data_IF_719537314946
#
_entry.id   IF_719537314946
#
_cell.length_a   1.000
_cell.length_b   1.000
_cell.length_c   1.000
_cell.angle_alpha   90.00
_cell.angle_beta   90.00
_cell.angle_gamma   90.00
#
_symmetry.space_group_name_H-M   'P 1'
#
loop_
_entity.id
_entity.type
_entity.pdbx_description
1 polymer ?
#
# COMPACT_ATOMS: atom_id res chain seq x y z
N UNK A 1 -1.61 -11.34 -7.59
CA UNK A 1 -1.06 -10.30 -7.25
C UNK A 1 -1.18 -9.14 -8.65
N UNK A 2 -1.21 -7.92 -8.66
CA UNK A 2 -1.03 -7.18 -9.70
C UNK A 2 0.01 -5.78 -9.14
N UNK A 3 1.40 -5.52 -10.19
CA UNK A 3 2.18 -4.01 -9.54
C UNK A 3 1.99 -3.46 -10.86
N UNK A 4 1.73 -2.41 -10.29
CA UNK A 4 1.82 -1.38 -11.03
C UNK A 4 3.07 0.32 -10.84
N UNK A 5 3.95 0.34 -11.67
CA UNK A 5 4.93 0.68 -11.81
C UNK A 5 5.20 1.89 -12.94
N UNK A 6 5.35 3.23 -12.59
CA UNK A 6 5.26 3.97 -13.08
C UNK A 6 6.24 5.08 -13.08
N UNK A 7 6.81 5.15 -13.97
CA UNK A 7 8.02 6.34 -14.06
C UNK A 7 7.77 6.92 -15.01
N UNK A 8 7.86 8.44 -14.33
CA UNK A 8 7.67 10.00 -15.20
C UNK A 8 8.56 10.28 -15.89
N UNK A 9 9.16 9.79 -17.15
CA UNK A 9 10.17 9.66 -17.54
C UNK A 9 9.74 9.54 -19.65
N UNK A 10 10.46 10.48 -19.94
CA UNK A 10 10.57 9.77 -20.95
C UNK A 10 11.58 8.81 -22.12
N UNK A 11 12.19 8.31 -21.33
CA UNK A 11 13.17 7.25 -21.61
C UNK A 11 12.79 5.97 -21.11
N UNK A 12 12.06 5.31 -22.46
CA UNK A 12 11.82 3.77 -22.06
C UNK A 12 12.58 3.14 -21.38
N UNK A 13 13.98 2.83 -21.86
CA UNK A 13 14.66 2.26 -21.73
C UNK A 13 14.95 2.23 -19.71
N UNK A 14 14.78 3.04 -19.12
CA UNK A 14 14.76 3.53 -17.98
C UNK A 14 14.13 2.64 -16.88
N UNK A 15 12.89 2.27 -17.39
CA UNK A 15 11.89 1.81 -16.35
C UNK A 15 11.89 -0.20 -16.87
N UNK A 16 12.12 -0.30 -17.56
CA UNK A 16 12.67 -1.72 -17.85
C UNK A 16 14.62 -1.73 -17.33
N UNK A 17 15.33 -1.14 -17.08
CA UNK A 17 16.41 -1.27 -16.49
C UNK A 17 16.02 -1.27 -14.99
N UNK A 18 15.43 -0.26 -14.94
CA UNK A 18 15.22 -0.84 -12.99
C UNK A 18 14.52 -1.67 -12.59
N UNK A 19 13.38 -1.89 -13.82
CA UNK A 19 13.06 -2.75 -13.39
C UNK A 19 13.29 -4.83 -14.04
N UNK A 20 14.51 -4.44 -14.12
CA UNK A 20 15.13 -6.22 -14.86
C UNK A 20 15.30 -6.83 -13.63
N UNK A 21 16.16 -6.39 -12.75
CA UNK A 21 16.08 -7.83 -11.88
C UNK A 21 14.93 -8.31 -10.60
N UNK A 22 14.16 -7.36 -10.90
CA UNK A 22 12.37 -7.94 -10.44
C UNK A 22 11.82 -8.46 -11.36
N UNK A 23 11.78 -8.43 -12.61
CA UNK A 23 11.25 -9.33 -13.49
C UNK A 23 11.96 -10.44 -13.40
N UNK A 24 13.68 -10.50 -13.74
CA UNK A 24 14.25 -11.79 -13.48
C UNK A 24 14.07 -12.61 -12.36
N UNK A 25 13.43 -11.85 -11.29
CA UNK A 25 13.65 -12.72 -9.91
C UNK A 25 12.13 -13.19 -10.01
N UNK A 26 10.90 -12.38 -10.50
CA UNK A 26 9.40 -12.74 -10.36
C UNK A 26 9.40 -14.01 -11.39
N UNK A 27 10.14 -14.37 -12.82
CA UNK A 27 10.23 -15.49 -14.25
C UNK A 27 10.60 -16.66 -13.31
N UNK A 28 11.93 -16.42 -12.39
CA UNK A 28 12.24 -17.54 -12.33
C UNK A 28 11.99 -18.31 -10.37
N UNK A 29 11.07 -17.40 -9.75
CA UNK A 29 11.09 -17.66 -8.84
C UNK A 29 9.43 -18.92 -8.54
N UNK A 30 9.71 -20.69 -7.78
CA UNK A 30 8.80 -21.46 -7.86
C UNK A 30 7.58 -21.10 -7.46
N UNK A 31 6.60 -21.38 -8.44
CA UNK A 31 5.05 -21.38 -7.54
C UNK A 31 4.77 -20.01 -8.50
N UNK A 32 5.37 -19.00 -8.99
CA UNK A 32 4.57 -17.47 -9.66
C UNK A 32 4.46 -17.77 -11.09
N UNK A 33 3.66 -17.52 -11.57
CA UNK A 33 3.18 -18.11 -12.64
C UNK A 33 2.89 -16.17 -13.58
N UNK A 34 3.39 -15.58 -14.10
CA UNK A 34 3.53 -14.42 -14.82
C UNK A 34 1.85 -14.44 -15.76
N UNK A 35 1.10 -13.61 -15.51
CA UNK A 35 0.09 -13.95 -16.54
C UNK A 35 0.28 -12.63 -17.81
N UNK A 36 0.52 -11.83 -17.21
CA UNK A 36 0.65 -10.36 -17.92
C UNK A 36 1.68 -9.37 -17.40
N UNK A 37 2.86 -9.10 -18.58
CA UNK A 37 3.72 -8.42 -18.55
C UNK A 37 3.91 -7.21 -19.59
N UNK A 38 3.63 -6.04 -18.87
CA UNK A 38 3.45 -4.85 -20.16
C UNK A 38 3.65 -3.77 -19.46
N UNK A 39 4.79 -3.02 -20.65
CA UNK A 39 4.81 -1.57 -20.62
C UNK A 39 4.63 -0.85 -21.69
N UNK A 40 3.84 0.42 -21.38
CA UNK A 40 2.80 1.16 -22.05
C UNK A 40 3.34 2.99 -21.64
N UNK A 41 3.56 3.74 -22.59
CA UNK A 41 4.00 4.71 -22.28
C UNK A 41 3.11 5.50 -22.57
N UNK A 42 2.73 6.59 -22.22
CA UNK A 42 2.14 7.80 -22.23
C UNK A 42 2.22 9.11 -22.52
N UNK A 43 2.14 9.57 -23.68
CA UNK A 43 2.57 10.94 -24.21
C UNK A 43 2.35 12.32 -23.42
N UNK A 44 0.97 12.11 -22.35
CA UNK A 44 0.27 12.45 -21.53
C UNK A 44 -0.27 12.15 -20.24
N UNK A 45 0.19 12.91 -19.02
CA UNK A 45 -0.58 12.50 -17.80
C UNK A 45 -2.34 12.18 -17.91
N UNK A 46 -2.87 12.89 -18.60
CA UNK A 46 -4.60 12.57 -19.58
C UNK A 46 -4.39 11.39 -19.99
N UNK A 47 -3.66 10.82 -20.47
CA UNK A 47 -3.48 9.26 -21.39
C UNK A 47 -3.40 8.43 -20.60
N UNK A 48 -2.35 8.86 -19.21
CA UNK A 48 -1.98 7.52 -18.33
C UNK A 48 -3.24 7.59 -17.28
N UNK A 49 -4.25 8.78 -16.87
CA UNK A 49 -5.41 8.06 -15.96
C UNK A 49 -6.08 7.79 -17.11
N UNK A 50 -6.53 7.88 -17.99
CA UNK A 50 -7.70 7.25 -19.07
C UNK A 50 -7.53 5.53 -19.09
N UNK A 51 -5.93 5.67 -19.44
CA UNK A 51 -5.26 4.43 -19.51
C UNK A 51 -5.17 3.17 -18.28
N UNK A 52 -5.67 3.78 -17.25
CA UNK A 52 -5.33 3.24 -15.69
C UNK A 52 -6.73 3.44 -15.21
N UNK A 53 -8.49 3.68 -15.70
CA UNK A 53 -9.40 4.08 -15.15
C UNK A 53 -10.15 3.19 -14.88
N UNK A 54 -10.13 1.78 -15.48
CA UNK A 54 -10.59 0.44 -15.71
C UNK A 54 -9.98 -0.09 -14.16
N UNK A 55 -8.33 -0.35 -13.98
CA UNK A 55 -8.05 -0.82 -12.97
C UNK A 55 -8.56 0.11 -11.55
N UNK A 56 -8.18 1.51 -11.60
CA UNK A 56 -9.00 2.61 -10.66
C UNK A 56 -10.41 2.27 -10.45
N UNK A 57 -11.49 1.72 -11.00
CA UNK A 57 -12.61 1.93 -10.88
C UNK A 57 -12.61 0.25 -10.31
N UNK A 58 -11.69 -0.65 -10.64
CA UNK A 58 -11.96 -1.80 -9.85
C UNK A 58 -11.20 -1.56 -8.41
N UNK A 59 -10.59 -1.27 -8.52
CA UNK A 59 -9.65 -1.41 -7.12
C UNK A 59 -10.26 -0.75 -5.81
N UNK A 60 -10.76 0.76 -6.28
CA UNK A 60 -11.53 1.51 -5.69
C UNK A 60 -13.09 1.66 -6.25
N UNK A 61 -13.70 1.09 -6.00
CA UNK A 61 -15.58 1.36 -6.79
C UNK A 61 -15.89 2.23 -5.27
N UNK A 62 -16.94 3.12 -5.91
CA UNK A 62 -17.52 3.70 -5.36
C UNK A 62 -19.51 3.35 -4.78
N UNK A 63 -19.60 3.27 -3.43
CA UNK A 63 -20.67 2.83 -2.44
C UNK A 63 -20.68 2.48 -1.40
N UNK A 64 -19.35 1.14 -1.57
CA UNK A 64 -19.34 0.12 -0.56
C UNK A 64 -18.70 1.18 0.87
N UNK A 65 -19.21 0.98 2.20
CA UNK A 65 -18.27 1.62 3.17
C UNK A 65 -16.82 1.16 2.99
N UNK A 66 -15.91 2.21 3.71
CA UNK A 66 -14.50 1.81 3.27
C UNK A 66 -13.63 2.15 4.52
N UNK A 67 -12.87 1.35 5.44
CA UNK A 67 -12.29 1.67 6.27
C UNK A 67 -10.28 1.12 5.99
N UNK A 68 -9.66 2.22 6.35
CA UNK A 68 -8.44 1.76 5.74
C UNK A 68 -7.75 1.78 7.39
N UNK A 69 -6.40 0.93 7.39
CA UNK A 69 -5.35 1.04 8.13
C UNK A 69 -3.73 1.24 7.79
N UNK A 70 -3.25 1.71 7.70
CA UNK A 70 -1.76 2.01 7.29
C UNK A 70 -0.66 2.52 7.95
N UNK A 71 0.82 2.40 7.12
CA UNK A 71 1.83 2.88 7.97
C UNK A 71 3.13 3.03 7.22
N UNK A 72 3.81 4.31 7.39
CA UNK A 72 4.59 4.82 6.96
C UNK A 72 5.68 3.86 6.91
N UNK A 73 6.33 3.40 6.15
CA UNK A 73 7.40 2.36 6.64
C UNK A 73 9.06 3.25 5.66
N UNK A 74 9.94 3.39 6.60
CA UNK A 74 10.61 3.90 6.44
C UNK A 74 12.22 2.95 5.54
N UNK A 75 12.90 3.57 4.96
CA UNK A 75 13.59 2.99 3.71
C UNK A 75 14.89 2.10 4.54
N UNK A 76 15.44 2.36 5.85
CA UNK A 76 16.09 1.78 6.96
C UNK A 76 15.30 0.40 7.00
N UNK A 77 14.22 -0.35 6.58
CA UNK A 77 13.61 -1.48 6.70
C UNK A 77 13.83 -2.14 5.52
N UNK A 78 14.47 -1.44 4.49
CA UNK A 78 14.46 -2.66 3.22
C UNK A 78 16.12 -3.02 3.38
N UNK A 79 16.52 -2.47 4.64
CA UNK A 79 18.09 -2.83 4.39
C UNK A 79 18.24 -4.72 5.02
N UNK A 80 19.49 -5.05 4.73
CA UNK A 80 19.68 -6.46 5.12
C UNK A 80 18.84 -7.16 6.76
N UNK A 81 19.25 -6.16 7.32
CA UNK A 81 19.14 -6.53 9.14
C UNK A 81 17.55 -6.69 8.90
N UNK A 82 16.66 -5.59 8.60
CA UNK A 82 15.38 -5.46 8.49
C UNK A 82 14.07 -7.13 7.51
N UNK A 83 14.94 -6.84 6.54
CA UNK A 83 14.37 -7.34 5.38
C UNK A 83 13.71 -8.90 5.82
N UNK A 84 14.05 -9.46 6.58
CA UNK A 84 13.25 -10.38 7.26
C UNK A 84 11.83 -10.39 8.20
N UNK A 85 12.10 -9.67 9.28
CA UNK A 85 11.14 -9.20 10.10
C UNK A 85 10.01 -8.04 9.22
N UNK A 86 10.57 -7.23 8.38
CA UNK A 86 9.29 -6.92 7.17
C UNK A 86 8.79 -7.58 6.25
N UNK A 87 9.33 -8.73 5.66
CA UNK A 87 8.63 -10.03 5.07
C UNK A 87 7.36 -9.90 6.05
N UNK A 88 8.32 -10.85 7.11
CA UNK A 88 7.02 -11.72 8.17
C UNK A 88 6.07 -10.43 8.88
N UNK A 89 6.40 -9.48 8.86
CA UNK A 89 5.37 -8.38 9.21
C UNK A 89 4.41 -8.04 8.23
N UNK A 90 4.77 -8.12 6.79
CA UNK A 90 3.44 -8.32 5.71
C UNK A 90 2.93 -9.64 5.58
N UNK A 91 3.77 -10.88 5.79
CA UNK A 91 2.72 -12.28 6.15
C UNK A 91 1.82 -11.84 7.37
N UNK A 92 2.29 -11.55 7.82
CA UNK A 92 1.22 -11.30 9.12
C UNK A 92 0.40 -10.29 9.09
N UNK A 93 0.45 -9.40 7.94
CA UNK A 93 -0.34 -8.25 8.58
C UNK A 93 -1.39 -8.82 7.02
N UNK A 94 -1.32 -9.24 5.95
CA UNK A 94 -1.85 -10.19 5.34
C UNK A 94 -2.66 -11.38 5.91
N UNK A 95 -2.22 -12.03 6.86
CA UNK A 95 -3.21 -13.04 7.67
C UNK A 95 -4.38 -12.55 8.55
N UNK A 96 -3.69 -11.47 9.31
CA UNK A 96 -4.80 -10.53 9.72
C UNK A 96 -5.50 -9.97 9.66
N UNK A 97 -5.46 -9.46 8.23
CA UNK A 97 -6.74 -8.65 7.23
C UNK A 97 -7.31 -10.00 6.63
N UNK A 98 -7.11 -11.26 6.85
CA UNK A 98 -7.76 -12.23 6.10
C UNK A 98 -9.23 -12.27 6.86
N UNK A 99 -10.36 -11.77 6.65
CA UNK A 99 -11.41 -11.89 7.03
C UNK A 99 -12.62 -13.11 6.62
N UNK A 100 -12.70 -13.83 7.33
CA UNK A 100 -13.67 -15.29 7.16
C UNK A 100 -14.54 -14.67 6.78
N UNK A 101 -15.54 -13.99 6.98
CA UNK A 101 -16.74 -13.18 6.90
C UNK A 101 -16.89 -12.62 4.99
N UNK A 102 -17.84 -13.35 4.18
CA UNK A 102 -17.41 -13.50 2.96
C UNK A 102 -17.22 -12.56 2.12
N UNK A 103 -16.25 -12.81 1.54
CA UNK A 103 -16.23 -12.21 0.20
C UNK A 103 -16.84 -11.62 -0.64
N UNK A 104 -17.96 -10.77 -0.08
CA UNK A 104 -18.84 -9.72 -0.80
C UNK A 104 -18.07 -8.86 -1.91
N UNK A 105 -17.05 -8.73 -1.40
CA UNK A 105 -16.16 -7.95 -1.84
C UNK A 105 -14.76 -8.33 -2.17
N UNK A 106 -14.22 -9.10 -3.11
CA UNK A 106 -12.60 -9.63 -3.21
C UNK A 106 -11.79 -8.18 -2.90
N UNK A 107 -11.80 -7.78 -1.97
CA UNK A 107 -10.88 -6.89 -1.58
C UNK A 107 -9.20 -6.97 -1.47
N UNK A 108 -8.37 -6.71 -2.55
CA UNK A 108 -7.01 -6.62 -2.53
C UNK A 108 -6.32 -6.32 -1.22
N UNK A 109 -5.48 -6.74 -0.49
CA UNK A 109 -4.46 -5.82 0.07
C UNK A 109 -3.77 -4.75 -0.71
N UNK A 110 -3.89 -4.20 -0.37
CA UNK A 110 -2.73 -2.39 -1.32
C UNK A 110 -1.41 -2.04 -0.50
N UNK A 111 -0.70 -2.21 -1.15
CA UNK A 111 0.63 -1.70 -0.83
C UNK A 111 1.09 -0.34 -2.12
N UNK A 112 0.73 0.43 -1.12
CA UNK A 112 1.14 1.71 -2.01
C UNK A 112 2.27 2.16 -2.37
N UNK A 113 3.30 2.22 -2.95
CA UNK A 113 4.89 2.18 -3.29
C UNK A 113 4.97 3.70 -3.20
N UNK A 114 4.25 4.34 -3.11
CA UNK A 114 4.37 6.12 -3.22
C UNK A 114 4.36 6.98 -2.08
N UNK A 115 5.46 7.06 -1.26
CA UNK A 115 5.44 8.27 -0.51
C UNK A 115 6.41 9.19 -1.58
N UNK A 116 5.78 10.03 -1.45
CA UNK A 116 5.64 11.60 -2.36
C UNK A 116 7.26 11.94 -1.94
N UNK A 117 7.98 12.00 -3.20
CA UNK A 117 9.34 12.25 -3.22
C UNK A 117 9.62 13.93 -2.82
N UNK A 118 9.37 13.82 -1.19
CA UNK A 118 9.41 15.28 -0.47
C UNK A 118 10.92 16.11 -0.43
N UNK A 119 11.27 16.35 -1.64
CA UNK A 119 12.28 17.59 -1.98
C UNK A 119 12.51 18.56 -1.12
N UNK A 120 12.97 18.85 0.00
CA UNK A 120 13.37 19.32 0.84
C UNK A 120 13.62 20.73 0.03
N UNK A 121 12.86 21.99 0.30
CA UNK A 121 13.39 23.45 -0.41
C UNK A 121 13.79 24.56 0.91
N UNK A 122 14.18 23.79 2.20
CA UNK A 122 14.54 24.25 3.22
C UNK A 122 13.33 24.94 4.02
N UNK A 123 12.27 24.79 3.61
CA UNK A 123 11.10 25.41 5.00
C UNK A 123 10.77 24.27 5.42
N UNK A 124 9.95 24.80 6.90
CA UNK A 124 9.59 23.90 7.27
C UNK A 124 8.00 23.50 7.20
N UNK A 125 8.18 22.95 5.87
CA UNK A 125 7.02 22.09 5.85
C UNK A 125 6.02 21.32 7.19
N UNK A 126 4.92 21.62 7.44
CA UNK A 126 4.02 21.07 8.50
C UNK A 126 3.64 19.63 8.44
N UNK A 127 4.35 19.25 7.60
CA UNK A 127 4.41 17.81 7.20
C UNK A 127 4.92 16.82 7.81
N UNK A 128 4.31 16.02 9.05
CA UNK A 128 5.04 14.83 10.02
C UNK A 128 6.84 14.08 9.47
N UNK A 129 7.51 14.45 10.04
CA UNK A 129 9.05 13.57 9.55
C UNK A 129 8.95 12.51 9.45
N UNK A 130 8.08 11.79 9.64
CA UNK A 130 7.41 10.30 8.97
C UNK A 130 7.60 10.29 7.94
N UNK A 131 7.18 11.19 6.97
CA UNK A 131 7.34 11.31 5.11
C UNK A 131 8.46 11.13 4.69
N UNK A 132 9.31 11.65 5.89
CA UNK A 132 10.99 12.09 4.85
C UNK A 132 11.11 11.21 4.80
N UNK A 133 11.29 10.28 5.46
CA UNK A 133 12.31 8.62 5.20
C UNK A 133 11.59 7.38 5.27
N UNK A 134 10.00 7.58 5.10
CA UNK A 134 8.64 6.45 4.37
C UNK A 134 9.53 6.59 3.24
N UNK A 135 9.84 4.92 2.43
CA UNK A 135 10.06 4.74 1.29
C UNK A 135 8.37 4.23 0.62
N UNK A 136 7.72 3.51 1.99
CA UNK A 136 6.14 2.90 1.69
C UNK A 136 5.19 3.59 2.11
N UNK A 137 4.11 3.66 1.79
CA UNK A 137 2.86 3.42 2.56
C UNK A 137 2.26 2.55 2.64
N UNK A 138 2.28 1.89 3.60
CA UNK A 138 1.01 0.30 3.37
C UNK A 138 -0.02 1.06 3.76
N UNK A 139 -0.85 0.50 3.08
CA UNK A 139 -2.50 0.22 3.45
C UNK A 139 -2.90 -1.10 3.55
N UNK A 140 -3.65 -1.33 4.15
CA UNK A 140 -4.93 -2.88 4.69
C UNK A 140 -5.81 -1.94 4.53
N UNK A 141 -6.99 -2.13 3.16
CA UNK A 141 -8.30 -2.07 3.04
C UNK A 141 -9.39 -3.16 3.83
N UNK A 142 -10.56 -2.48 3.82
CA UNK A 142 -11.53 -3.08 4.02
C UNK A 142 -12.97 -2.91 3.94
N UNK A 143 -13.79 -3.19 3.34
CA UNK A 143 -14.89 -2.84 2.60
C UNK A 143 -16.21 -3.56 3.33
N UNK A 144 -17.68 -3.01 3.30
CA UNK A 144 -18.86 -3.61 3.07
C UNK A 144 -19.53 -3.13 2.64
N UNK A 145 -21.01 -3.69 2.59
CA UNK A 145 -22.13 -2.85 1.65
C UNK A 145 -23.23 -2.24 2.94
N UNK A 146 -24.39 -1.70 2.73
CA UNK A 146 -25.44 -1.68 3.41
C UNK A 146 -25.88 -2.54 4.08
N UNK A 147 -26.49 -2.33 5.04
CA UNK A 147 -26.96 -3.27 5.94
C UNK A 147 -26.13 -4.52 6.40
N UNK A 148 -24.91 -4.78 6.88
CA UNK A 148 -23.85 -5.20 6.93
C UNK A 148 -24.17 -5.05 8.65
N UNK A 149 -24.20 -5.74 9.66
CA UNK A 149 -24.70 -6.28 11.00
C UNK A 149 -23.22 -5.22 11.42
N UNK A 150 -23.10 -4.27 12.69
CA UNK A 150 -22.46 -3.60 13.59
C UNK A 150 -21.44 -4.15 14.11
N UNK A 151 -21.86 -5.70 14.55
CA UNK A 151 -20.79 -6.62 14.96
C UNK A 151 -19.70 -7.26 13.69
N UNK A 152 -20.44 -7.39 12.33
CA UNK A 152 -19.03 -7.47 11.52
C UNK A 152 -18.64 -6.35 11.21
N UNK A 153 -19.16 -5.02 11.30
CA UNK A 153 -18.47 -3.98 10.55
C UNK A 153 -17.19 -3.97 11.85
N UNK A 154 -17.16 -3.77 13.19
CA UNK A 154 -16.59 -3.64 14.46
C UNK A 154 -15.44 -5.21 13.91
N UNK A 155 -15.72 -5.80 13.60
CA UNK A 155 -14.91 -6.83 13.30
C UNK A 155 -14.43 -7.01 12.14
N UNK A 156 -14.54 -6.39 11.14
CA UNK A 156 -13.48 -6.06 9.94
C UNK A 156 -12.52 -4.57 10.10
N UNK A 157 -12.95 -3.81 11.02
CA UNK A 157 -11.97 -2.78 11.73
C UNK A 157 -10.91 -3.20 12.47
N UNK A 158 -11.33 -3.99 13.45
CA UNK A 158 -10.84 -4.90 14.40
C UNK A 158 -9.28 -5.74 14.01
N UNK A 159 -9.91 -6.18 13.14
CA UNK A 159 -9.41 -7.09 11.99
C UNK A 159 -7.91 -6.56 11.39
N UNK A 160 -8.13 -5.16 10.62
CA UNK A 160 -7.50 -3.98 10.14
C UNK A 160 -6.29 -3.54 11.30
N UNK A 161 -7.02 -2.97 11.87
CA UNK A 161 -6.05 -2.40 12.91
C UNK A 161 -4.94 -3.46 13.40
N UNK A 162 -5.50 -4.64 13.55
CA UNK A 162 -4.81 -5.62 14.01
C UNK A 162 -3.50 -5.64 12.65
N UNK A 163 -3.92 -5.68 11.47
CA UNK A 163 -3.22 -5.80 10.51
C UNK A 163 -1.48 -5.47 10.27
N UNK A 164 -1.60 -3.84 11.33
CA UNK A 164 -0.65 -2.91 11.04
C UNK A 164 0.22 -3.10 12.46
N UNK A 165 -0.01 -4.01 13.28
CA UNK A 165 0.40 -3.69 14.46
C UNK A 165 1.97 -4.38 14.14
N UNK A 166 2.07 -5.74 13.11
CA UNK A 166 3.41 -5.55 13.40
C UNK A 166 4.70 -5.06 13.09
N UNK A 167 3.91 -3.61 11.71
CA UNK A 167 4.98 -2.85 11.47
C UNK A 167 4.86 -1.92 12.13
N UNK A 168 3.66 -1.34 13.37
CA UNK A 168 4.06 -0.93 14.76
C UNK A 168 5.49 -1.14 15.31
N UNK A 169 5.96 -2.51 15.68
CA UNK A 169 7.11 -3.09 16.23
C UNK A 169 8.24 -2.85 15.25
N UNK A 170 7.96 -2.52 14.54
CA UNK A 170 9.03 -2.11 13.02
C UNK A 170 9.62 -0.82 12.99
N UNK A 171 8.59 -0.11 13.64
CA UNK A 171 8.98 1.92 13.51
C UNK A 171 8.73 2.41 14.49
N UNK A 172 9.02 2.15 15.50
CA UNK A 172 9.28 2.93 16.54
C UNK A 172 9.33 4.54 16.45
N UNK A 173 8.30 5.14 16.79
CA UNK A 173 8.22 6.83 16.39
C UNK A 173 7.99 6.81 15.08
N UNK A 174 7.55 5.71 14.46
CA UNK A 174 6.87 5.82 12.41
C UNK A 174 5.59 6.72 12.75
N UNK A 175 5.09 7.10 11.63
CA UNK A 175 3.79 7.89 11.59
C UNK A 175 2.83 7.07 10.48
N UNK A 176 1.71 7.48 10.52
CA UNK A 176 0.45 7.14 9.83
C UNK A 176 -0.48 8.11 9.06
N UNK A 177 -0.73 7.95 7.81
CA UNK A 177 -1.35 9.25 6.93
C UNK A 177 -2.99 9.44 7.83
N UNK A 178 -3.33 10.28 7.85
CA UNK A 178 -4.18 11.00 9.09
C UNK A 178 -6.04 10.62 8.10
N UNK A 179 -5.52 11.01 6.36
CA UNK A 179 -6.69 10.86 5.50
C UNK A 179 -6.82 9.52 5.25
N UNK A 180 -5.66 7.93 5.27
CA UNK A 180 -5.86 6.83 4.81
C UNK A 180 -6.32 5.65 6.39
N UNK A 181 -6.34 6.29 7.76
CA UNK A 181 -6.83 5.67 8.85
C UNK A 181 -8.29 5.86 9.45
N UNK A 182 -8.68 4.47 10.09
CA UNK A 182 -9.83 4.34 10.67
C UNK A 182 -9.94 5.11 11.71
N UNK A 183 -10.86 5.44 12.17
CA UNK A 183 -11.31 5.82 13.94
C UNK A 183 -12.22 4.75 14.36
N UNK A 184 -11.43 4.49 15.74
CA UNK A 184 -10.45 4.66 16.58
C UNK A 184 -9.34 4.33 16.49
N UNK A 185 -8.39 4.77 15.93
CA UNK A 185 -7.19 4.10 15.97
C UNK A 185 -6.36 5.11 16.99
N UNK A 186 -6.88 4.83 18.74
CA UNK A 186 -6.70 5.25 19.94
C UNK A 186 -4.70 5.57 20.01
N UNK A 187 -4.67 4.33 19.05
CA UNK A 187 -3.27 3.30 19.70
C UNK A 187 -1.58 3.89 18.53
N UNK A 188 -1.85 4.94 18.10
CA UNK A 188 -0.72 6.10 17.13
C UNK A 188 -0.79 6.78 17.08
N UNK A 189 0.38 8.06 17.09
CA UNK A 189 0.84 9.39 16.93
C UNK A 189 0.25 9.66 14.78
N UNK A 190 -0.68 9.67 14.66
CA UNK A 190 -0.64 9.97 12.73
C UNK A 190 -0.02 11.56 13.04
N UNK A 191 0.68 11.07 11.40
CA UNK A 191 1.22 12.15 10.75
C UNK A 191 0.13 13.04 10.64
N UNK A 192 0.16 14.23 10.61
CA UNK A 192 -0.52 15.17 9.94
C UNK A 192 0.51 15.78 9.09
#
# INVERSE_FOLDING_TARGET
MEMYLVLPDDDDALIHNVTRDHQAYAASYPGLKILENRYTTFAKNSGFLQGTQSIADQLTPSGPHEVLAGRLLPHNLFDSLYRDPLVDAVKSGIKNSDNFIPRIANIPVQINMTTPANHQDGTTAEAHPAWRNALWHLIYAGRWADGVPSFVQNHILTSLLDSVDPFKKLTHGGGCYVNTIAWPEERVSCAV
#
